data_IF_741365583647
#
_entry.id   IF_741365583647
#
_cell.length_a   1.000
_cell.length_b   1.000
_cell.length_c   1.000
_cell.angle_alpha   90.00
_cell.angle_beta   90.00
_cell.angle_gamma   90.00
#
_symmetry.space_group_name_H-M   'P 1'
#
loop_
_entity.id
_entity.type
_entity.pdbx_description
1 polymer ?
#
# COMPACT_ATOMS: atom_id res chain seq x y z
N UNK A 1 1.59 -23.31 -14.61
CA UNK A 1 2.43 -22.30 -14.05
C UNK A 1 2.16 -21.67 -12.74
N UNK A 2 1.22 -22.05 -11.96
CA UNK A 2 -0.17 -21.02 -11.21
C UNK A 2 1.12 -20.03 -9.91
N UNK A 3 2.07 -20.49 -9.68
CA UNK A 3 3.21 -19.79 -8.28
C UNK A 3 4.11 -18.64 -8.79
N UNK A 4 4.87 -19.17 -10.15
CA UNK A 4 5.15 -17.65 -10.62
C UNK A 4 4.72 -16.54 -10.94
N UNK A 5 3.51 -16.69 -11.53
CA UNK A 5 2.47 -15.58 -11.64
C UNK A 5 2.13 -15.03 -10.22
N UNK A 6 1.52 -15.86 -9.35
CA UNK A 6 1.09 -15.56 -7.78
C UNK A 6 2.20 -14.55 -7.30
N UNK A 7 3.71 -14.97 -7.57
CA UNK A 7 4.92 -14.00 -6.49
C UNK A 7 4.71 -13.32 -7.46
N UNK A 8 4.84 -12.93 -9.07
CA UNK A 8 4.90 -11.61 -9.70
C UNK A 8 3.60 -10.21 -9.19
N UNK A 9 2.42 -11.12 -9.11
CA UNK A 9 1.67 -10.46 -8.92
C UNK A 9 2.07 -9.49 -7.41
N UNK A 10 2.30 -10.43 -6.33
CA UNK A 10 2.40 -10.28 -5.11
C UNK A 10 3.70 -8.83 -5.41
N UNK A 11 4.76 -9.09 -5.93
CA UNK A 11 5.46 -8.46 -6.05
C UNK A 11 4.88 -6.68 -6.62
N UNK A 12 4.12 -7.22 -7.52
CA UNK A 12 3.52 -5.91 -8.46
C UNK A 12 2.50 -5.17 -7.52
N UNK A 13 1.87 -5.68 -6.55
CA UNK A 13 1.31 -4.93 -5.79
C UNK A 13 2.13 -4.38 -4.63
N UNK A 14 3.49 -4.94 -3.91
CA UNK A 14 3.87 -4.16 -2.86
C UNK A 14 4.74 -2.78 -3.71
N UNK A 15 5.28 -3.20 -4.89
CA UNK A 15 5.56 -1.93 -5.82
C UNK A 15 5.37 -0.65 -5.84
N UNK A 16 3.86 -1.39 -6.46
CA UNK A 16 2.57 -0.03 -6.56
C UNK A 16 2.22 0.84 -5.09
N UNK A 17 1.92 -0.34 -4.31
CA UNK A 17 1.61 0.28 -2.62
C UNK A 17 2.95 1.00 -2.36
N UNK A 18 3.83 0.81 -1.98
CA UNK A 18 5.36 1.82 -1.71
C UNK A 18 5.54 2.70 -2.91
N UNK A 19 5.13 2.58 -4.38
CA UNK A 19 5.42 3.88 -4.78
C UNK A 19 4.17 4.91 -4.25
N UNK A 20 3.17 4.86 -4.51
CA UNK A 20 2.25 5.49 -3.38
C UNK A 20 2.63 6.19 -2.06
N UNK A 21 2.82 5.11 -1.63
CA UNK A 21 3.84 5.33 0.19
C UNK A 21 4.85 6.73 -0.31
N UNK A 22 5.34 6.64 -1.15
CA UNK A 22 6.79 7.62 -1.71
C UNK A 22 6.26 8.26 -1.68
N UNK A 23 5.22 8.56 -2.87
CA UNK A 23 4.67 10.34 -3.39
C UNK A 23 3.28 10.66 -1.92
N UNK A 24 3.10 9.95 -0.71
CA UNK A 24 2.83 10.48 -0.12
C UNK A 24 3.66 11.14 1.10
N UNK A 25 4.45 10.32 0.93
CA UNK A 25 5.81 11.28 1.91
C UNK A 25 6.48 12.21 1.56
N UNK A 26 6.38 12.67 0.32
CA UNK A 26 7.36 13.29 -0.65
C UNK A 26 5.82 14.74 -0.65
N UNK A 27 4.96 14.21 -0.58
CA UNK A 27 3.54 15.34 -0.48
C UNK A 27 3.93 16.11 0.77
N UNK A 28 3.68 15.43 1.86
CA UNK A 28 3.97 15.37 2.84
C UNK A 28 5.33 16.84 3.54
N UNK A 29 6.20 16.28 2.72
CA UNK A 29 7.96 16.86 2.98
C UNK A 29 7.73 18.11 2.41
N UNK A 30 7.03 17.84 0.93
CA UNK A 30 7.04 19.45 0.17
C UNK A 30 6.10 20.63 1.13
N UNK A 31 5.35 20.06 2.08
CA UNK A 31 4.23 21.12 2.96
C UNK A 31 4.29 21.37 4.41
N UNK A 32 5.51 20.56 4.70
CA UNK A 32 5.73 20.59 6.42
C UNK A 32 5.69 21.95 6.77
N UNK A 33 6.61 22.91 5.91
CA UNK A 33 6.00 24.37 6.36
C UNK A 33 4.86 25.28 6.10
N UNK A 34 4.29 24.77 5.27
CA UNK A 34 2.96 25.25 4.74
C UNK A 34 2.09 25.18 5.92
N UNK A 35 1.33 26.99 6.59
CA UNK A 35 0.78 27.18 7.15
C UNK A 35 -0.68 26.26 7.15
N UNK A 36 -1.30 25.84 8.71
CA UNK A 36 -2.42 24.65 8.36
C UNK A 36 -2.53 23.53 7.29
N UNK A 37 -1.37 22.83 6.95
CA UNK A 37 -1.26 21.56 6.93
C UNK A 37 -1.48 20.65 7.58
N UNK A 38 -2.53 19.53 7.31
CA UNK A 38 -2.53 18.73 7.41
C UNK A 38 -1.78 17.47 7.21
N UNK A 39 -0.89 16.75 7.25
CA UNK A 39 -0.76 15.37 6.95
C UNK A 39 -0.78 14.09 6.44
N UNK A 40 -0.63 13.52 5.65
CA UNK A 40 -1.54 12.37 5.22
C UNK A 40 -0.69 10.91 5.25
N UNK A 41 -1.24 10.07 6.10
CA UNK A 41 -1.19 8.63 6.40
C UNK A 41 -1.59 8.13 5.39
N UNK A 42 -1.18 6.95 5.24
CA UNK A 42 -1.56 5.81 4.62
C UNK A 42 -1.86 4.44 5.78
N UNK A 43 -2.99 3.96 5.17
CA UNK A 43 -3.02 2.11 5.80
C UNK A 43 -2.80 1.54 4.48
N UNK A 44 -1.81 0.40 4.86
CA UNK A 44 -1.94 -0.58 4.14
C UNK A 44 -2.46 -1.90 4.20
N UNK A 45 -3.32 -2.86 3.74
CA UNK A 45 -4.02 -3.47 4.09
C UNK A 45 -3.54 -4.98 3.35
N UNK A 46 -3.90 -5.87 3.62
CA UNK A 46 -3.46 -7.52 3.20
C UNK A 46 -4.85 -7.22 1.97
N UNK A 47 -4.32 -7.74 0.75
CA UNK A 47 -5.40 -8.08 -0.01
C UNK A 47 -5.57 -9.75 0.34
N UNK A 48 -6.90 -9.91 -0.63
CA UNK A 48 -7.75 -11.61 0.10
C UNK A 48 -6.72 -12.61 -0.14
N UNK A 49 -6.85 -13.60 0.59
CA UNK A 49 -5.75 -14.45 0.15
C UNK A 49 -5.89 -15.69 -0.97
N UNK A 50 -5.70 -16.06 -1.55
CA UNK A 50 -5.72 -17.14 -2.91
C UNK A 50 -5.44 -18.46 -2.49
N UNK A 51 -6.84 -19.17 -2.68
CA UNK A 51 -6.92 -20.48 -2.42
C UNK A 51 -6.20 -21.65 -2.89
N UNK A 52 -5.02 -22.18 -2.92
CA UNK A 52 -4.21 -23.01 -3.53
C UNK A 52 -4.21 -24.29 -2.83
N UNK A 53 -4.83 -25.70 -3.40
CA UNK A 53 -4.43 -27.11 -2.73
C UNK A 53 -5.07 -26.90 -1.30
N UNK A 54 -6.12 -26.48 -1.07
CA UNK A 54 -6.58 -26.36 -0.01
C UNK A 54 -6.37 -25.59 1.13
N UNK A 55 -4.79 -24.95 0.83
CA UNK A 55 -4.31 -23.95 1.36
C UNK A 55 -4.55 -22.05 1.46
N UNK A 56 -4.70 -21.52 2.16
CA UNK A 56 -4.49 -20.05 1.84
C UNK A 56 -3.23 -19.52 1.74
N UNK A 57 -2.88 -19.00 0.54
CA UNK A 57 -1.79 -18.15 0.53
C UNK A 57 -2.35 -16.96 0.24
N UNK A 58 -1.43 -15.51 1.38
CA UNK A 58 -1.70 -14.15 0.82
C UNK A 58 -0.83 -13.72 -0.50
N UNK A 59 -1.98 -12.97 -1.09
CA UNK A 59 -2.08 -12.65 -2.14
C UNK A 59 -1.77 -10.94 -3.01
N UNK A 60 -0.76 -10.26 -1.58
CA UNK A 60 -0.13 -9.12 -1.58
C UNK A 60 -0.75 -8.34 -0.44
N UNK A 61 -0.27 -7.02 -0.61
CA UNK A 61 -0.97 -5.56 -0.01
C UNK A 61 -1.59 -4.51 -0.93
N UNK A 62 -2.32 -4.13 -0.60
CA UNK A 62 -2.70 -2.49 -0.90
C UNK A 62 -3.03 -1.29 0.02
N UNK A 63 -3.14 -0.40 -0.90
CA UNK A 63 -3.72 0.65 -0.36
C UNK A 63 -5.47 0.77 0.35
N UNK A 64 -5.45 0.97 1.74
CA UNK A 64 -6.91 0.54 2.14
C UNK A 64 -7.32 2.00 2.36
N UNK A 65 -6.47 3.05 3.16
CA UNK A 65 -6.52 4.56 3.29
C UNK A 65 -5.46 5.47 3.32
N UNK A 66 -6.26 6.72 2.96
CA UNK A 66 -5.39 7.83 3.07
C UNK A 66 -6.05 9.27 3.79
N UNK A 67 -5.16 8.86 5.29
CA UNK A 67 -6.25 9.81 6.03
C UNK A 67 -5.18 11.35 6.26
N UNK A 68 -6.19 11.94 6.43
CA UNK A 68 -5.35 13.26 6.73
C UNK A 68 -5.24 13.22 8.73
N UNK A 69 -4.41 13.46 8.90
CA UNK A 69 -3.99 14.22 10.51
C UNK A 69 -4.42 14.91 11.28
N UNK A 70 -5.74 15.46 11.53
CA UNK A 70 -5.97 16.60 12.00
C UNK A 70 -5.73 16.02 13.83
N UNK A 71 -5.06 17.52 14.26
CA UNK A 71 -5.07 17.23 16.22
C UNK A 71 -6.20 18.03 16.65
#
# INVERSE_FOLDING_TARGET
MSGLSSVLNTAKLALNAQQIGLTVAGHNIANVNTESFSRQKIGFSATDPQKYGGQLLGSGVQIDTIQRINN
#
